data_IF_390128261044
#
_entry.id   IF_390128261044
#
_cell.length_a   1.000
_cell.length_b   1.000
_cell.length_c   1.000
_cell.angle_alpha   90.00
_cell.angle_beta   90.00
_cell.angle_gamma   90.00
#
_symmetry.space_group_name_H-M   'P 1'
#
loop_
_entity.id
_entity.type
_entity.pdbx_description
1 polymer ?
#
# COMPACT_ATOMS: atom_id res chain seq x y z
N UNK A 1 -5.59 3.44 -1.67
CA UNK A 1 -4.87 3.15 -2.30
C UNK A 1 -5.38 3.57 -4.22
N UNK A 2 -4.14 3.71 -4.51
CA UNK A 2 -4.60 4.09 -5.96
C UNK A 2 -4.32 3.26 -7.21
N UNK A 3 -5.45 2.58 -7.89
CA UNK A 3 -5.56 1.73 -8.65
C UNK A 3 -4.36 1.74 -9.62
N UNK A 4 -3.94 0.40 -9.71
CA UNK A 4 -2.79 0.20 -10.74
C UNK A 4 -3.16 -0.07 -11.82
N UNK A 5 -2.74 0.65 -13.43
CA UNK A 5 -3.11 0.07 -14.43
C UNK A 5 -1.66 -0.12 -15.38
N UNK A 6 -2.39 -1.52 -16.39
CA UNK A 6 -1.02 -2.06 -17.03
C UNK A 6 -0.65 -1.14 -17.89
N UNK A 7 0.76 -0.35 -18.04
CA UNK A 7 1.01 0.91 -18.96
C UNK A 7 1.02 -0.22 -20.67
N UNK A 8 1.17 -1.23 -20.69
CA UNK A 8 2.00 -2.26 -21.62
C UNK A 8 0.48 -2.66 -22.77
N UNK A 9 -0.53 -2.11 -22.11
CA UNK A 9 -2.03 -1.90 -22.23
C UNK A 9 -2.46 -1.40 -23.95
N UNK A 10 -1.58 -0.04 -23.64
CA UNK A 10 -1.84 1.19 -24.66
C UNK A 10 -0.46 0.77 -25.11
N UNK A 11 -0.71 0.49 -26.57
CA UNK A 11 0.36 0.17 -27.51
C UNK A 11 1.13 1.41 -28.21
N UNK A 12 2.24 2.04 -28.31
CA UNK A 12 3.02 3.35 -28.40
C UNK A 12 2.32 3.38 -29.39
N UNK A 13 2.36 2.86 -31.07
CA UNK A 13 1.82 2.91 -32.12
C UNK A 13 0.42 3.34 -32.68
N UNK A 14 -0.30 3.16 -31.68
CA UNK A 14 -2.04 3.41 -31.50
C UNK A 14 -2.39 4.24 -30.72
N UNK A 15 -3.60 5.32 -31.79
CA UNK A 15 -4.32 6.34 -31.28
C UNK A 15 -5.62 5.30 -30.52
N UNK A 16 -6.13 5.82 -29.47
CA UNK A 16 -7.54 5.52 -28.53
C UNK A 16 -8.10 7.17 -28.65
N UNK A 17 -9.40 6.73 -29.06
CA UNK A 17 -10.31 7.61 -27.94
C UNK A 17 -10.47 6.90 -27.02
N UNK A 18 -11.69 8.02 -26.24
CA UNK A 18 -11.98 8.04 -25.14
C UNK A 18 -12.76 6.61 -24.42
N UNK A 19 -13.97 6.06 -25.20
CA UNK A 19 -14.22 4.97 -25.24
C UNK A 19 -13.70 3.79 -25.59
N UNK A 20 -12.38 3.69 -26.51
CA UNK A 20 -11.26 2.79 -26.73
C UNK A 20 -10.40 2.51 -25.05
N UNK A 21 -10.31 3.69 -24.53
CA UNK A 21 -9.07 3.46 -23.65
C UNK A 21 -10.06 3.13 -22.53
N UNK A 22 -11.24 3.50 -22.27
CA UNK A 22 -12.24 2.69 -20.87
C UNK A 22 -12.46 1.54 -21.77
N UNK A 23 -12.62 0.65 -22.00
CA UNK A 23 -13.00 -0.46 -22.36
C UNK A 23 -11.41 -1.49 -22.37
N UNK A 24 -10.22 -0.86 -22.68
CA UNK A 24 -8.62 -1.12 -22.85
C UNK A 24 -8.54 -1.58 -21.28
N UNK A 25 -8.85 -0.67 -20.65
CA UNK A 25 -8.29 -0.69 -19.02
C UNK A 25 -9.48 -1.48 -18.15
N UNK A 26 -10.59 -1.07 -18.95
CA UNK A 26 -11.91 -1.81 -18.31
C UNK A 26 -12.33 -0.31 -16.89
N UNK A 27 -12.30 0.62 -17.21
CA UNK A 27 -12.64 2.02 -15.98
C UNK A 27 -13.50 2.77 -17.10
N UNK A 28 -14.16 3.52 -16.31
CA UNK A 28 -15.35 4.51 -16.59
C UNK A 28 -14.64 5.59 -17.24
N UNK A 29 -15.82 6.22 -18.23
CA UNK A 29 -15.55 7.25 -19.01
C UNK A 29 -14.99 8.19 -17.70
N UNK A 30 -15.27 8.33 -16.96
CA UNK A 30 -15.36 9.50 -15.80
C UNK A 30 -13.75 9.33 -15.52
N UNK A 31 -13.31 8.29 -15.02
CA UNK A 31 -11.20 7.64 -15.00
C UNK A 31 -10.72 8.29 -15.87
N UNK A 32 -11.37 8.17 -17.08
CA UNK A 32 -10.34 8.72 -18.35
C UNK A 32 -10.60 10.46 -18.06
N UNK A 33 -11.03 11.00 -18.22
CA UNK A 33 -11.60 12.76 -17.67
C UNK A 33 -11.16 13.06 -16.31
N UNK A 34 -10.60 12.30 -15.66
CA UNK A 34 -9.97 12.31 -14.42
C UNK A 34 -8.26 12.26 -14.67
N UNK A 35 -8.13 11.30 -15.60
CA UNK A 35 -6.88 11.69 -16.22
C UNK A 35 -6.24 12.64 -16.54
N UNK A 36 -6.88 12.88 -17.65
CA UNK A 36 -7.01 14.23 -18.53
C UNK A 36 -6.75 15.63 -17.73
N UNK A 37 -7.08 15.56 -16.76
CA UNK A 37 -6.91 16.55 -15.93
C UNK A 37 -5.99 16.33 -14.72
N UNK A 38 -5.34 14.80 -14.93
CA UNK A 38 -3.88 14.63 -14.23
C UNK A 38 -3.04 14.93 -15.04
N UNK A 39 -2.79 15.33 -16.30
CA UNK A 39 -1.91 15.59 -17.52
C UNK A 39 -2.33 14.67 -18.31
N UNK A 40 -2.93 13.58 -18.65
CA UNK A 40 -3.31 13.21 -20.31
C UNK A 40 -3.89 13.99 -21.05
N UNK A 41 -3.32 14.27 -21.96
CA UNK A 41 -3.44 15.65 -23.02
C UNK A 41 -3.89 14.76 -24.35
N UNK A 42 -5.10 15.24 -25.27
CA UNK A 42 -5.35 14.21 -26.49
C UNK A 42 -4.24 14.97 -27.09
N UNK A 43 -4.20 14.56 -28.60
CA UNK A 43 -3.11 15.00 -29.60
C UNK A 43 -3.42 16.30 -30.28
N UNK A 44 -5.17 16.71 -30.05
CA UNK A 44 -5.95 17.84 -30.45
C UNK A 44 -6.88 17.65 -30.25
N UNK A 45 -7.42 19.22 -30.15
CA UNK A 45 -8.38 19.21 -29.38
C UNK A 45 -10.02 19.62 -30.41
N UNK A 46 -10.19 18.87 -31.52
CA UNK A 46 -11.08 18.75 -32.27
C UNK A 46 -11.60 17.44 -31.64
N UNK A 47 -12.85 17.17 -32.46
CA UNK A 47 -13.57 16.00 -32.06
C UNK A 47 -13.55 14.84 -32.73
N UNK A 48 -13.51 13.93 -32.85
CA UNK A 48 -13.22 13.14 -31.11
C UNK A 48 -11.57 13.10 -30.86
N UNK A 49 -11.30 13.34 -29.48
CA UNK A 49 -10.84 13.59 -28.60
C UNK A 49 -9.89 11.84 -29.10
N UNK A 50 -8.47 12.21 -29.50
CA UNK A 50 -7.69 11.19 -30.05
C UNK A 50 -6.43 11.00 -28.81
N UNK A 51 -5.82 9.94 -28.30
CA UNK A 51 -4.87 10.10 -27.50
C UNK A 51 -3.64 9.24 -27.56
N UNK A 52 -2.72 9.54 -27.75
CA UNK A 52 -1.46 8.76 -28.42
C UNK A 52 -0.91 7.46 -27.13
N UNK A 53 -1.35 6.31 -27.85
CA UNK A 53 -1.00 5.23 -27.06
C UNK A 53 0.35 5.47 -26.33
N UNK A 54 1.54 5.79 -26.84
CA UNK A 54 2.94 6.38 -26.26
C UNK A 54 2.69 7.29 -25.06
N UNK A 55 1.73 7.81 -25.18
CA UNK A 55 1.36 9.25 -24.08
C UNK A 55 0.47 8.57 -22.74
N UNK A 56 -0.52 7.94 -23.57
CA UNK A 56 -0.87 6.98 -22.80
C UNK A 56 -0.28 5.93 -21.59
N UNK A 57 0.64 5.44 -22.23
CA UNK A 57 1.50 4.41 -21.50
C UNK A 57 2.66 5.46 -20.27
N UNK A 58 3.37 6.42 -21.13
CA UNK A 58 4.05 7.31 -20.42
C UNK A 58 3.10 8.33 -19.51
N UNK A 59 2.60 8.41 -19.28
CA UNK A 59 1.15 8.93 -18.19
C UNK A 59 1.05 7.78 -17.11
N UNK A 60 0.55 6.86 -17.34
CA UNK A 60 0.20 5.33 -16.93
C UNK A 60 1.76 4.75 -16.02
N UNK A 61 2.69 5.13 -16.71
CA UNK A 61 4.00 4.71 -15.74
C UNK A 61 3.90 5.72 -14.62
N UNK A 62 3.47 7.13 -14.82
CA UNK A 62 4.01 8.31 -13.68
C UNK A 62 3.09 7.91 -12.89
N UNK A 63 1.85 7.85 -13.37
CA UNK A 63 0.83 7.77 -12.48
C UNK A 63 1.29 6.51 -11.36
N UNK A 64 1.74 5.52 -11.83
CA UNK A 64 1.67 4.53 -11.22
C UNK A 64 3.14 4.40 -10.35
N UNK A 65 2.98 5.47 -9.51
CA UNK A 65 3.97 5.80 -8.79
C UNK A 65 5.17 4.11 -8.32
N UNK A 66 6.38 4.86 -8.67
CA UNK A 66 7.22 3.41 -8.30
C UNK A 66 6.96 3.02 -6.45
N UNK A 67 6.78 1.67 -6.21
CA UNK A 67 7.14 1.13 -5.27
C UNK A 67 8.86 1.62 -4.69
N UNK A 68 8.68 2.70 -3.70
CA UNK A 68 10.25 2.78 -3.25
C UNK A 68 11.36 1.88 -2.62
N UNK A 69 12.07 1.55 -2.87
CA UNK A 69 12.49 0.38 -2.29
C UNK A 69 12.80 0.90 -1.02
N UNK A 70 12.64 -0.21 0.03
CA UNK A 70 13.24 0.46 1.25
C UNK A 70 14.34 0.08 1.61
N UNK A 71 16.15 0.89 1.61
CA UNK A 71 16.87 0.26 2.32
C UNK A 71 17.73 -0.09 3.68
N UNK A 72 18.45 -1.02 3.74
CA UNK A 72 18.69 -1.18 5.14
C UNK A 72 18.61 0.29 6.04
N UNK A 73 17.65 -0.12 7.45
CA UNK A 73 17.49 1.12 8.20
C UNK A 73 16.54 2.12 8.06
N UNK A 74 15.66 1.76 6.85
CA UNK A 74 14.53 2.90 6.59
C UNK A 74 13.18 1.76 6.21
N UNK A 75 12.52 2.28 7.15
CA UNK A 75 10.69 2.18 6.88
C UNK A 75 10.43 2.91 5.98
N UNK A 76 9.13 2.23 5.45
CA UNK A 76 7.81 3.11 4.49
C UNK A 76 7.05 3.81 5.40
N UNK A 77 6.92 5.29 5.24
CA UNK A 77 6.08 5.66 5.88
C UNK A 77 4.42 5.91 5.37
N UNK A 78 3.42 5.31 5.45
CA UNK A 78 1.80 5.16 4.66
C UNK A 78 1.62 6.50 4.65
N UNK A 79 1.51 7.39 5.15
CA UNK A 79 0.86 8.57 5.87
C UNK A 79 1.52 9.78 4.59
N UNK A 80 3.12 9.36 5.07
CA UNK A 80 3.58 10.68 4.13
C UNK A 80 3.68 10.25 2.80
N UNK A 81 3.99 8.38 2.71
CA UNK A 81 4.09 8.21 1.60
C UNK A 81 5.93 8.19 0.93
N UNK A 82 6.66 8.16 1.66
CA UNK A 82 8.29 7.82 1.51
C UNK A 82 8.79 7.01 2.64
N UNK A 83 9.84 6.77 1.45
CA UNK A 83 11.07 6.26 2.81
C UNK A 83 11.65 7.15 3.66
N UNK A 84 11.24 6.97 4.83
CA UNK A 84 12.21 7.35 6.07
C UNK A 84 12.96 6.46 7.15
N UNK A 85 13.63 6.94 7.37
CA UNK A 85 14.62 6.39 9.32
C UNK A 85 13.59 7.01 10.24
N UNK A 86 13.35 5.96 10.85
CA UNK A 86 12.85 5.58 12.30
C UNK A 86 13.42 6.90 13.50
N UNK A 87 12.27 7.60 13.42
CA UNK A 87 12.76 8.83 15.08
C UNK A 87 13.58 8.14 15.41
N UNK A 88 15.14 8.96 16.19
CA UNK A 88 16.16 8.46 17.22
C UNK A 88 17.12 6.98 16.74
N UNK A 89 16.37 6.19 15.48
CA UNK A 89 17.52 5.15 15.19
C UNK A 89 17.19 4.11 15.85
N UNK A 90 15.75 4.38 16.53
CA UNK A 90 15.43 2.75 17.63
C UNK A 90 13.96 2.71 17.01
N UNK A 91 14.51 1.28 16.76
CA UNK A 91 12.44 0.39 16.43
C UNK A 91 12.48 -0.77 17.34
N UNK A 92 11.51 -0.49 17.69
CA UNK A 92 10.50 -2.07 18.75
C UNK A 92 10.78 -3.52 16.89
N UNK A 93 11.45 -4.55 18.18
CA UNK A 93 10.75 -5.57 17.32
C UNK A 93 9.67 -6.28 17.88
N UNK A 94 8.86 -6.59 16.75
CA UNK A 94 7.75 -7.06 17.90
C UNK A 94 7.11 -8.68 16.75
N UNK A 95 7.44 -9.47 17.61
CA UNK A 95 7.10 -11.29 16.83
C UNK A 95 5.88 -10.93 16.39
N UNK A 96 5.58 -11.73 14.95
CA UNK A 96 4.55 -12.31 15.06
C UNK A 96 4.11 -13.33 14.58
N UNK A 97 5.30 -14.51 14.48
CA UNK A 97 5.07 -15.77 14.19
C UNK A 97 6.82 -16.25 14.68
N UNK A 98 7.05 -17.17 14.84
CA UNK A 98 8.61 -17.77 14.66
C UNK A 98 9.00 -17.47 13.95
N UNK A 99 8.97 -17.07 12.91
CA UNK A 99 9.83 -16.98 11.64
C UNK A 99 9.70 -15.30 11.16
N UNK A 100 8.86 -14.63 11.51
CA UNK A 100 8.22 -13.19 11.47
C UNK A 100 7.86 -12.32 12.18
N UNK A 101 8.52 -11.13 11.63
CA UNK A 101 7.87 -10.20 13.11
C UNK A 101 7.32 -8.59 12.14
N UNK A 102 7.44 -8.00 12.93
CA UNK A 102 7.56 -6.29 12.72
C UNK A 102 8.40 -5.25 12.98
N UNK A 103 9.17 -4.89 12.15
CA UNK A 103 9.85 -3.60 12.90
C UNK A 103 8.86 -2.34 12.91
N UNK A 104 9.00 -1.91 14.06
CA UNK A 104 8.01 -0.71 14.71
C UNK A 104 8.78 0.51 14.89
N UNK A 105 9.11 1.49 14.27
CA UNK A 105 9.30 2.91 14.60
C UNK A 105 8.32 4.19 14.70
N UNK A 106 8.92 5.06 15.01
CA UNK A 106 8.15 6.57 14.78
C UNK A 106 8.80 7.27 13.18
N UNK A 107 7.41 7.92 12.07
CA UNK A 107 8.55 8.71 11.99
C UNK A 107 8.83 9.97 11.90
N UNK A 108 9.67 10.29 11.38
CA UNK A 108 10.12 11.75 12.06
C UNK A 108 9.09 13.14 11.54
N UNK A 109 8.43 13.21 10.43
CA UNK A 109 7.91 14.23 9.47
C UNK A 109 6.58 13.72 10.29
N UNK A 110 5.93 13.12 10.39
CA UNK A 110 4.33 12.90 10.76
C UNK A 110 4.20 12.27 12.22
N UNK A 111 5.03 11.84 13.31
CA UNK A 111 5.27 11.44 14.42
C UNK A 111 4.22 9.95 14.01
N UNK A 112 3.66 9.46 13.26
CA UNK A 112 2.74 8.36 13.06
C UNK A 112 3.93 7.04 13.09
N UNK A 113 3.16 6.06 14.03
CA UNK A 113 3.70 4.40 13.66
C UNK A 113 4.44 3.99 12.28
N UNK A 114 5.09 3.64 11.87
CA UNK A 114 5.30 2.75 11.23
C UNK A 114 6.38 1.29 11.22
N UNK A 115 5.39 1.13 10.33
CA UNK A 115 6.23 -0.51 10.32
C UNK A 115 6.40 -1.41 8.78
N UNK A 116 7.19 -2.39 9.45
CA UNK A 116 7.76 -3.09 8.60
C UNK A 116 7.89 -4.47 8.79
N UNK A 117 7.56 -5.15 7.94
CA UNK A 117 7.45 -6.72 8.00
C UNK A 117 8.76 -7.78 7.73
N UNK A 118 9.21 -8.57 8.34
CA UNK A 118 10.55 -8.51 8.09
C UNK A 118 10.80 -10.39 8.85
N UNK A 119 11.54 -11.36 7.99
CA UNK A 119 11.55 -12.15 8.81
C UNK A 119 12.51 -12.07 10.09
N UNK A 120 12.31 -12.87 11.29
CA UNK A 120 13.42 -13.18 12.19
C UNK A 120 14.99 -13.39 11.48
N UNK A 121 15.21 -13.85 10.75
CA UNK A 121 16.35 -14.13 10.32
C UNK A 121 17.15 -12.98 9.28
N UNK A 122 16.38 -12.25 8.51
CA UNK A 122 16.57 -10.70 7.86
C UNK A 122 16.49 -9.60 8.85
N UNK A 123 16.49 -9.49 10.39
CA UNK A 123 16.63 -8.58 10.67
C UNK A 123 18.02 -7.78 11.01
N UNK A 124 18.80 -8.00 10.88
CA UNK A 124 20.07 -7.46 11.05
C UNK A 124 20.51 -6.78 9.39
N UNK A 125 20.02 -7.65 8.46
CA UNK A 125 20.41 -7.23 6.97
C UNK A 125 19.57 -6.04 7.14
N UNK A 126 17.74 -6.14 7.40
CA UNK A 126 16.93 -4.99 7.20
C UNK A 126 17.09 -4.17 8.35
N UNK A 127 17.48 -3.78 9.18
CA UNK A 127 17.69 -3.26 10.05
C UNK A 127 18.76 -1.96 9.69
N UNK A 128 19.86 -2.79 9.68
CA UNK A 128 21.32 -2.27 8.73
C UNK A 128 21.48 -1.11 10.23
N UNK A 129 21.56 -0.38 10.64
CA UNK A 129 22.22 0.81 11.14
C UNK A 129 21.62 0.95 12.66
N UNK A 130 19.72 0.61 12.37
CA UNK A 130 19.24 0.73 13.80
C UNK A 130 18.98 0.05 15.04
N UNK A 131 18.97 0.43 15.93
CA UNK A 131 19.10 -0.25 17.25
C UNK A 131 17.30 -0.86 17.32
N UNK A 132 17.53 -2.26 17.49
CA UNK A 132 16.25 -2.57 17.49
C UNK A 132 16.33 -3.40 19.18
N UNK A 133 15.03 -2.82 19.78
CA UNK A 133 14.50 -3.57 20.59
C UNK A 133 13.66 -4.22 20.42
N UNK A 134 13.75 -5.75 21.46
CA UNK A 134 12.85 -6.81 21.10
C UNK A 134 12.19 -6.71 22.13
N UNK A 135 10.56 -6.36 21.76
CA UNK A 135 9.71 -6.74 23.20
C UNK A 135 9.11 -8.15 23.74
N UNK A 136 10.01 -8.65 24.74
CA UNK A 136 9.54 -9.81 25.16
C UNK A 136 7.99 -10.74 24.83
N UNK A 137 8.39 -11.61 24.55
CA UNK A 137 6.83 -13.07 24.70
C UNK A 137 5.86 -12.56 23.78
N UNK A 138 5.55 -13.30 23.10
CA UNK A 138 4.89 -14.07 22.31
C UNK A 138 3.39 -14.50 23.36
N UNK A 139 2.52 -13.48 24.13
CA UNK A 139 1.28 -14.25 24.53
C UNK A 139 0.13 -14.39 23.02
N UNK A 140 0.45 -15.32 23.11
CA UNK A 140 -0.69 -16.17 22.39
C UNK A 140 -2.10 -15.82 22.81
N UNK A 141 -2.87 -15.25 22.12
CA UNK A 141 -4.06 -14.90 22.61
C UNK A 141 -5.15 -16.16 22.12
N UNK A 142 -5.17 -17.24 22.70
CA UNK A 142 -6.19 -18.59 22.72
C UNK A 142 -6.93 -17.81 22.64
N UNK A 143 -7.96 -17.81 21.51
CA UNK A 143 -9.19 -17.19 21.93
C UNK A 143 -10.03 -18.84 21.94
N UNK A 144 -9.65 -19.43 22.54
CA UNK A 144 -10.92 -20.53 23.27
C UNK A 144 -11.28 -19.73 24.65
N UNK A 145 -12.18 -18.83 24.16
CA UNK A 145 -13.59 -18.26 25.00
C UNK A 145 -14.81 -18.83 24.60
N UNK A 146 -14.80 -19.82 25.09
CA UNK A 146 -16.10 -21.16 25.15
C UNK A 146 -17.14 -19.78 25.53
N UNK A 147 -18.44 -19.62 25.07
CA UNK A 147 -19.27 -18.87 24.74
C UNK A 147 -19.81 -19.49 26.44
N UNK A 148 -20.01 -18.65 27.20
CA UNK A 148 -20.74 -19.46 28.48
C UNK A 148 -22.03 -18.86 28.09
N UNK A 149 -23.31 -19.97 28.17
CA UNK A 149 -24.61 -20.37 27.59
C UNK A 149 -25.23 -19.61 29.15
N UNK A 150 -25.54 -18.70 29.34
CA UNK A 150 -26.61 -18.20 30.20
C UNK A 150 -27.88 -18.90 30.38
N UNK A 151 -27.67 -19.85 31.22
CA UNK A 151 -29.26 -20.69 31.24
C UNK A 151 -30.21 -19.81 31.74
N UNK A 152 -31.41 -19.56 31.34
CA UNK A 152 -32.49 -18.98 31.95
C UNK A 152 -33.44 -19.48 33.39
N UNK A 153 -33.41 -18.91 34.12
CA UNK A 153 -33.62 -18.97 35.29
C UNK A 153 -35.15 -19.37 35.44
N UNK A 154 -35.31 -20.71 36.23
CA UNK A 154 -37.03 -21.12 36.15
C UNK A 154 -37.59 -20.55 37.68
N UNK A 155 -38.08 -19.71 37.19
CA UNK A 155 -39.46 -19.05 37.66
C UNK A 155 -40.47 -19.76 38.09
N UNK A 156 -41.12 -20.60 38.95
CA UNK A 156 -42.04 -21.05 39.50
C UNK A 156 -43.06 -20.69 39.44
N UNK A 157 -44.45 -21.40 38.53
CA UNK A 157 -45.75 -21.06 39.08
C UNK A 157 -46.00 -21.36 40.34
N UNK A 158 -46.89 -20.42 40.42
CA UNK A 158 -48.26 -20.88 41.46
C UNK A 158 -49.54 -21.07 41.11
#
# INVERSE_FOLDING_TARGET
MTRRYDPRRALPHLSYTREQLAGTFKVTLTTIWSWTKKGLHPIDRKRPYLFAGGDVRKFLQAHNKPRQPTGPGQIYCVACKQVTQPAGKVVDFIALSPTNGDLVGRCPNCSRRIFQRVRTADIATKAGSLTVRYEGDVATINTDAEPSRTEPLNEGGV
#
